data_IF_458146798062
#
_entry.id   IF_458146798062
#
_cell.length_a   1.000
_cell.length_b   1.000
_cell.length_c   1.000
_cell.angle_alpha   90.00
_cell.angle_beta   90.00
_cell.angle_gamma   90.00
#
_symmetry.space_group_name_H-M   'P 1'
#
loop_
_entity.id
_entity.type
_entity.pdbx_description
1 polymer ?
#
# COMPACT_ATOMS: atom_id res chain seq x y z
N UNK A 1 -4.59 23.01 5.98
CA UNK A 1 -4.55 21.26 5.23
C UNK A 1 -3.29 20.99 4.99
N UNK A 2 -2.89 19.47 5.45
CA UNK A 2 -1.43 18.73 5.00
C UNK A 2 -1.55 18.17 4.16
N UNK A 3 -0.74 18.04 3.64
CA UNK A 3 -0.92 16.70 2.19
C UNK A 3 0.58 16.22 3.05
N UNK A 4 0.63 14.81 3.28
CA UNK A 4 2.27 13.98 3.36
C UNK A 4 2.16 12.56 2.77
N UNK A 5 2.95 12.17 2.22
CA UNK A 5 3.39 11.29 1.33
C UNK A 5 4.43 10.56 1.46
N UNK A 6 4.10 9.10 1.82
CA UNK A 6 5.48 8.33 2.36
C UNK A 6 5.27 6.96 1.57
N UNK A 7 6.61 6.38 1.47
CA UNK A 7 7.17 5.06 0.92
C UNK A 7 7.33 4.23 1.83
N UNK A 8 6.60 3.32 2.11
CA UNK A 8 6.55 2.32 3.43
C UNK A 8 7.51 0.88 2.74
N UNK A 9 7.77 0.54 3.87
CA UNK A 9 8.63 -0.70 3.42
C UNK A 9 8.64 -1.24 4.55
N UNK A 10 8.28 -3.05 4.79
CA UNK A 10 8.54 -3.63 5.57
C UNK A 10 9.57 -5.03 5.50
N UNK A 11 10.24 -5.35 5.91
CA UNK A 11 11.83 -6.51 5.54
C UNK A 11 12.57 -5.61 4.49
N UNK A 12 13.24 -6.43 3.97
CA UNK A 12 14.79 -6.21 3.66
C UNK A 12 14.68 -6.79 1.86
N UNK A 13 14.49 -8.13 2.09
CA UNK A 13 14.18 -8.89 0.40
C UNK A 13 13.00 -9.28 0.25
N UNK A 14 12.92 -8.19 -0.75
CA UNK A 14 10.76 -8.49 -1.79
C UNK A 14 11.01 -9.98 -1.92
N UNK A 15 12.08 -10.90 -2.36
CA UNK A 15 11.54 -12.37 -2.35
C UNK A 15 11.47 -13.18 -1.14
N UNK A 16 11.57 -12.80 -0.23
CA UNK A 16 11.00 -13.47 1.50
C UNK A 16 9.72 -12.77 1.89
N UNK A 17 9.46 -14.13 2.85
CA UNK A 17 7.83 -14.20 3.34
C UNK A 17 8.04 -13.12 4.46
N UNK A 18 7.13 -11.95 4.68
CA UNK A 18 6.97 -10.93 5.47
C UNK A 18 7.83 -9.30 4.85
N UNK A 19 8.15 -9.53 3.53
CA UNK A 19 8.59 -8.44 2.76
C UNK A 19 7.43 -8.08 2.10
N UNK A 20 7.21 -6.31 2.53
CA UNK A 20 5.83 -5.57 1.95
C UNK A 20 6.60 -4.10 1.39
N UNK A 21 6.06 -3.28 0.35
CA UNK A 21 6.01 -2.57 0.32
C UNK A 21 4.77 -1.15 -0.35
N UNK A 22 4.76 -0.34 -0.12
CA UNK A 22 3.19 0.43 -0.48
C UNK A 22 3.91 2.22 -0.70
N UNK A 23 2.75 2.60 -0.88
CA UNK A 23 2.89 4.03 -0.77
C UNK A 23 1.75 4.76 0.02
N UNK A 24 1.79 5.44 0.86
CA UNK A 24 0.99 6.24 1.81
C UNK A 24 0.58 7.45 1.64
N UNK A 25 0.04 8.26 1.51
CA UNK A 25 -0.85 9.08 1.56
C UNK A 25 -1.39 9.94 2.76
N UNK A 26 -1.35 10.61 3.55
CA UNK A 26 -1.83 11.25 4.60
C UNK A 26 -2.70 12.74 4.13
N UNK A 27 -3.53 13.13 4.70
CA UNK A 27 -4.27 14.09 4.73
C UNK A 27 -4.76 14.44 6.12
N UNK A 28 -4.44 15.72 5.87
CA UNK A 28 -4.82 16.32 7.76
C UNK A 28 -5.57 17.83 7.52
N UNK A 29 -6.11 18.36 8.26
CA UNK A 29 -7.17 19.19 8.54
C UNK A 29 -5.83 21.19 8.58
N UNK A 30 -6.36 21.92 9.15
CA UNK A 30 -5.66 23.24 9.55
C UNK A 30 -5.21 23.39 11.09
N UNK A 31 -5.76 21.86 11.87
CA UNK A 31 -5.48 21.77 12.98
C UNK A 31 -4.54 20.65 13.46
N UNK A 32 -3.94 20.00 11.95
CA UNK A 32 -2.71 19.28 12.14
C UNK A 32 -3.30 17.56 12.13
N UNK A 33 -5.00 17.86 12.54
CA UNK A 33 -5.43 16.07 12.46
C UNK A 33 -5.29 15.24 11.25
N UNK A 34 -5.16 14.06 11.28
CA UNK A 34 -5.28 13.35 9.90
C UNK A 34 -6.43 13.00 9.48
N UNK A 35 -7.49 13.47 8.72
CA UNK A 35 -8.77 13.33 8.62
C UNK A 35 -9.26 12.17 7.24
N UNK A 36 -7.85 12.03 6.43
CA UNK A 36 -8.28 10.82 5.54
C UNK A 36 -6.30 10.12 5.70
N UNK A 37 -6.63 9.11 5.71
CA UNK A 37 -5.50 7.85 5.00
C UNK A 37 -5.97 7.07 4.17
N UNK A 38 -5.02 7.04 3.21
CA UNK A 38 -4.91 6.05 1.61
C UNK A 38 -3.60 5.27 1.63
N UNK A 39 -3.21 3.58 1.64
CA UNK A 39 -2.42 3.16 1.53
C UNK A 39 -2.66 2.58 0.24
N UNK A 40 -1.58 2.30 -0.88
CA UNK A 40 -1.58 1.63 -2.13
C UNK A 40 -0.20 0.26 -1.96
N UNK A 41 -0.54 -1.04 -1.70
CA UNK A 41 0.19 -1.82 -1.32
C UNK A 41 1.04 -1.52 -2.92
N UNK A 42 2.28 -1.72 -3.40
CA UNK A 42 3.58 -1.80 -4.32
C UNK A 42 3.57 -3.75 -4.42
N UNK A 43 3.59 -3.87 -3.59
CA UNK A 43 4.70 -5.36 -4.23
C UNK A 43 4.30 -6.28 -1.92
N UNK A 44 4.08 -6.95 -2.39
CA UNK A 44 3.87 -8.57 -0.84
C UNK A 44 3.91 -9.61 -0.92
N UNK A 45 5.21 -10.12 -0.28
CA UNK A 45 6.14 -11.29 -0.80
C UNK A 45 5.23 -11.75 1.15
N UNK A 46 4.05 -12.87 0.38
CA UNK A 46 3.61 -13.76 1.24
C UNK A 46 3.89 -15.42 0.86
N UNK A 47 3.60 -16.32 2.06
CA UNK A 47 3.71 -17.68 2.13
C UNK A 47 1.94 -17.80 2.50
N UNK A 48 1.66 -19.03 1.77
CA UNK A 48 -0.13 -19.40 1.71
C UNK A 48 0.42 -21.04 1.65
N UNK A 49 -0.64 -21.80 2.50
CA UNK A 49 -0.77 -23.36 2.27
C UNK A 49 -2.56 -23.22 1.97
N UNK A 50 -2.80 -23.74 0.71
CA UNK A 50 -3.97 -23.80 0.37
C UNK A 50 -4.79 -22.75 0.27
N UNK A 51 -3.94 -21.59 -0.44
CA UNK A 51 -4.62 -20.02 -0.82
C UNK A 51 -4.73 -19.64 0.63
N UNK A 52 -4.23 -20.43 1.80
CA UNK A 52 -4.53 -19.34 3.01
C UNK A 52 -3.13 -18.55 4.01
N UNK A 53 -3.01 -17.18 4.16
CA UNK A 53 -1.54 -16.97 4.15
C UNK A 53 -1.20 -17.53 5.53
N UNK A 54 0.04 -17.76 6.04
CA UNK A 54 0.84 -18.22 7.06
C UNK A 54 2.13 -17.78 7.30
N UNK A 55 2.25 -17.47 8.04
CA UNK A 55 3.77 -16.87 8.55
C UNK A 55 4.57 -18.03 8.99
N UNK A 56 4.18 -19.68 9.36
CA UNK A 56 5.56 -20.19 9.20
C UNK A 56 6.13 -21.25 7.91
N UNK A 57 6.88 -21.56 7.57
CA UNK A 57 7.36 -22.53 6.85
C UNK A 57 7.17 -23.74 6.94
N UNK A 58 5.87 -24.26 6.74
CA UNK A 58 5.25 -25.51 6.90
C UNK A 58 5.50 -26.63 5.26
N UNK A 59 4.94 -27.53 5.67
CA UNK A 59 5.07 -28.52 3.97
C UNK A 59 4.30 -28.07 3.29
N UNK A 60 4.50 -28.20 2.31
CA UNK A 60 3.37 -28.01 1.00
C UNK A 60 2.94 -26.56 0.50
N UNK A 61 3.25 -25.75 1.59
CA UNK A 61 3.40 -24.36 1.36
C UNK A 61 3.95 -23.84 0.55
N UNK A 62 3.70 -22.49 -0.18
CA UNK A 62 4.15 -21.90 -1.14
C UNK A 62 4.66 -20.36 -1.16
N UNK A 63 5.78 -19.60 -1.49
CA UNK A 63 5.48 -18.43 -1.88
C UNK A 63 5.11 -17.88 -2.55
N UNK A 64 4.28 -16.85 -2.68
CA UNK A 64 3.72 -15.71 -3.85
C UNK A 64 4.50 -14.24 -3.52
N UNK A 65 4.57 -13.72 -4.39
CA UNK A 65 4.53 -12.56 -4.36
C UNK A 65 3.70 -11.98 -5.42
N UNK A 66 2.42 -10.68 -4.85
CA UNK A 66 1.68 -9.63 -5.88
C UNK A 66 2.67 -8.72 -6.25
N UNK A 67 2.33 -8.27 -7.00
CA UNK A 67 2.86 -6.81 -7.96
C UNK A 67 1.20 -6.33 -7.92
N UNK A 68 0.68 -5.38 -8.06
CA UNK A 68 -0.15 -4.27 -8.48
C UNK A 68 -0.07 -4.42 -9.72
N UNK A 69 -1.37 -5.17 -10.27
CA UNK A 69 -1.68 -5.58 -11.71
C UNK A 69 -1.83 -4.25 -12.67
N UNK A 70 -2.22 -2.91 -11.68
CA UNK A 70 -2.02 -1.61 -12.57
C UNK A 70 -0.52 -0.85 -12.59
N UNK A 71 -0.55 -0.38 -13.35
CA UNK A 71 0.38 -0.03 -14.39
C UNK A 71 0.51 1.45 -13.87
N UNK A 72 1.72 1.93 -13.70
CA UNK A 72 2.15 3.24 -12.91
C UNK A 72 1.63 4.37 -13.22
N UNK A 73 1.11 4.45 -14.26
CA UNK A 73 0.58 5.98 -14.81
C UNK A 73 -0.95 5.46 -14.61
N UNK A 74 -2.09 4.26 -14.16
CA UNK A 74 -3.24 4.09 -13.87
C UNK A 74 -3.07 4.85 -12.19
N UNK A 75 -2.13 3.99 -11.61
CA UNK A 75 -1.87 4.46 -10.30
C UNK A 75 -1.93 5.85 -10.68
N UNK A 76 -0.92 6.68 -10.70
CA UNK A 76 -0.78 8.03 -10.72
C UNK A 76 -1.82 9.08 -10.57
N UNK A 77 -2.38 8.34 -11.69
CA UNK A 77 -4.06 9.01 -12.08
C UNK A 77 -5.32 8.73 -11.36
N UNK A 78 -5.68 7.65 -10.24
CA UNK A 78 -6.47 7.30 -9.36
C UNK A 78 -5.53 8.39 -8.02
N UNK A 79 -4.07 7.75 -8.02
CA UNK A 79 -4.20 8.95 -6.76
C UNK A 79 -4.37 10.67 -7.07
N UNK A 80 -4.13 11.22 -8.11
CA UNK A 80 -4.21 12.49 -8.47
C UNK A 80 -5.63 12.55 -8.32
N UNK A 81 -6.78 11.82 -8.73
CA UNK A 81 -8.48 11.98 -8.96
C UNK A 81 -8.87 12.01 -7.23
N UNK A 82 -8.05 11.18 -6.81
CA UNK A 82 -8.06 10.98 -4.71
C UNK A 82 -7.76 12.32 -4.45
N UNK A 83 -7.19 12.76 -4.75
CA UNK A 83 -6.61 14.12 -4.26
C UNK A 83 -7.55 15.26 -4.25
N UNK A 84 -7.59 15.43 -5.86
CA UNK A 84 -8.32 16.40 -5.82
C UNK A 84 -9.72 16.47 -5.30
N UNK A 85 -10.66 15.07 -5.39
CA UNK A 85 -11.72 15.25 -4.96
C UNK A 85 -11.52 15.87 -3.45
N UNK A 86 -10.87 15.23 -2.55
CA UNK A 86 -10.49 15.22 -1.24
C UNK A 86 -10.15 16.94 -1.30
N UNK A 87 -10.20 17.87 -1.93
CA UNK A 87 -9.87 19.16 -2.45
C UNK A 87 -10.49 19.87 -2.48
N UNK A 88 -11.16 19.40 -3.45
CA UNK A 88 -12.91 19.66 -3.69
C UNK A 88 -13.99 19.76 -2.29
N UNK A 89 -13.94 18.33 -1.71
CA UNK A 89 -14.60 18.63 -0.33
C UNK A 89 -14.46 19.45 0.84
N UNK A 90 -13.25 20.50 0.47
CA UNK A 90 -13.10 20.83 1.91
C UNK A 90 -12.99 22.63 1.34
N UNK A 91 -13.82 22.55 -0.38
CA UNK A 91 -14.04 23.94 -0.37
C UNK A 91 -15.68 24.30 -0.44
#
# INVERSE_FOLDING_TARGET
MGFDAGFDKVGDDPFKPGYSSSISLGISDNQGELIDFHSIKIWECERSILGLPISKNILGSKIKGALLDETLEEVKQELKEYIEEVLQDVN
#
